data_IF_931013285232
#
_entry.id   IF_931013285232
#
_cell.length_a   1.000
_cell.length_b   1.000
_cell.length_c   1.000
_cell.angle_alpha   90.00
_cell.angle_beta   90.00
_cell.angle_gamma   90.00
#
_symmetry.space_group_name_H-M   'P 1'
#
loop_
_entity.id
_entity.type
_entity.pdbx_description
1 polymer ?
#
# COMPACT_ATOMS: atom_id res chain seq x y z
N UNK A 1 22.43 16.04 -2.86
CA UNK A 1 22.00 17.12 -1.93
C UNK A 1 20.47 16.54 -1.27
N UNK A 2 19.94 15.71 -2.15
CA UNK A 2 18.44 15.31 -1.52
C UNK A 2 18.51 14.82 -0.16
N UNK A 3 19.81 13.92 -0.13
CA UNK A 3 20.02 12.75 1.09
C UNK A 3 20.29 13.70 2.58
N UNK A 4 21.06 14.84 2.21
CA UNK A 4 21.72 15.58 3.37
C UNK A 4 21.42 16.82 2.91
N UNK A 5 20.44 17.72 3.10
CA UNK A 5 20.47 19.24 2.12
C UNK A 5 20.58 20.06 2.93
N UNK A 6 21.31 20.00 4.38
CA UNK A 6 21.29 20.89 5.01
C UNK A 6 23.15 21.27 5.01
N UNK A 7 23.81 20.38 4.52
CA UNK A 7 24.69 20.05 4.46
C UNK A 7 25.82 19.90 2.81
N UNK A 8 25.00 20.40 2.35
CA UNK A 8 25.61 20.66 0.43
C UNK A 8 24.48 21.62 0.10
N UNK A 9 23.50 22.20 0.42
CA UNK A 9 22.66 23.36 0.19
C UNK A 9 22.82 24.39 1.03
N UNK A 10 23.25 25.66 0.23
CA UNK A 10 23.71 26.79 1.21
C UNK A 10 22.70 27.97 1.32
N UNK A 11 21.12 27.04 0.81
CA UNK A 11 19.75 28.22 1.09
C UNK A 11 18.46 26.83 1.66
N UNK A 12 18.55 26.21 2.00
CA UNK A 12 17.51 25.15 2.35
C UNK A 12 16.60 25.82 3.13
N UNK A 13 15.20 25.64 1.69
CA UNK A 13 14.34 26.29 2.15
C UNK A 13 12.97 25.30 2.61
N UNK A 14 11.97 25.26 3.74
CA UNK A 14 10.88 23.85 3.19
C UNK A 14 11.17 23.05 3.15
N UNK A 15 12.65 22.53 3.44
CA UNK A 15 12.68 21.34 3.17
C UNK A 15 12.48 19.93 4.51
N UNK A 16 12.19 18.94 3.89
CA UNK A 16 11.85 17.96 4.66
C UNK A 16 13.10 16.88 5.04
N UNK A 17 13.39 16.30 6.28
CA UNK A 17 14.72 15.36 6.67
C UNK A 17 14.14 14.02 6.20
N UNK A 18 14.45 13.10 5.64
CA UNK A 18 13.98 11.91 5.67
C UNK A 18 14.65 10.82 6.23
N UNK A 19 13.92 9.62 6.70
CA UNK A 19 14.73 8.80 7.31
C UNK A 19 16.18 8.45 6.58
N UNK A 20 17.01 8.07 7.45
CA UNK A 20 18.52 7.61 7.09
C UNK A 20 18.29 5.37 6.52
N UNK A 21 17.74 5.25 7.75
CA UNK A 21 18.20 3.96 7.58
C UNK A 21 17.13 3.06 8.11
N UNK A 22 16.30 1.88 7.30
CA UNK A 22 15.74 1.13 8.56
C UNK A 22 16.90 -0.36 8.73
N UNK A 23 16.64 -0.76 9.91
CA UNK A 23 17.28 -2.41 9.60
C UNK A 23 16.71 -3.27 8.64
N UNK A 24 18.20 -3.75 8.21
CA UNK A 24 17.98 -4.68 6.85
C UNK A 24 16.61 -5.83 7.42
N UNK A 25 15.80 -6.02 5.82
CA UNK A 25 15.21 -6.81 6.13
C UNK A 25 15.87 -8.28 5.92
N UNK A 26 15.86 -9.68 6.71
CA UNK A 26 16.88 -10.71 6.39
C UNK A 26 16.04 -11.32 6.17
N UNK A 27 14.43 -11.24 5.85
CA UNK A 27 13.46 -12.52 6.39
C UNK A 27 13.72 -13.50 4.80
N UNK A 28 13.54 -14.38 5.01
CA UNK A 28 13.75 -15.54 3.80
C UNK A 28 12.28 -16.28 3.71
N UNK A 29 11.49 -16.44 2.60
CA UNK A 29 10.64 -16.98 2.50
C UNK A 29 10.77 -18.74 1.93
N UNK A 30 9.66 -19.70 2.29
CA UNK A 30 10.26 -20.58 2.03
C UNK A 30 8.65 -20.18 0.86
N UNK A 31 9.89 -21.18 -0.03
CA UNK A 31 9.11 -21.13 -1.37
C UNK A 31 7.71 -22.64 -1.61
N UNK A 32 8.28 -23.67 -1.23
CA UNK A 32 7.49 -24.50 -1.06
C UNK A 32 6.82 -24.86 0.57
N UNK A 33 5.47 -25.46 0.60
CA UNK A 33 4.92 -25.55 1.81
C UNK A 33 5.31 -26.93 2.26
N UNK A 34 5.71 -27.29 1.67
CA UNK A 34 6.50 -29.06 2.00
C UNK A 34 7.62 -28.53 3.38
N UNK A 35 8.66 -27.88 2.97
CA UNK A 35 9.79 -27.81 3.71
C UNK A 35 9.26 -27.31 4.88
N UNK A 36 10.35 -27.38 6.20
CA UNK A 36 10.51 -26.96 7.52
C UNK A 36 10.45 -25.87 7.70
N UNK A 37 9.45 -25.04 8.56
CA UNK A 37 8.99 -23.52 8.79
C UNK A 37 10.53 -23.27 9.34
N UNK A 38 11.16 -24.18 9.94
CA UNK A 38 12.90 -23.55 10.23
C UNK A 38 13.63 -24.76 9.61
N UNK A 39 14.29 -24.01 8.22
CA UNK A 39 14.82 -25.16 7.21
C UNK A 39 16.39 -24.29 7.13
N UNK A 40 17.58 -24.72 7.25
CA UNK A 40 18.79 -23.75 6.87
C UNK A 40 18.88 -23.54 5.40
N UNK A 41 18.83 -22.27 5.17
CA UNK A 41 18.76 -21.37 3.60
C UNK A 41 19.96 -21.64 3.56
N UNK A 42 20.64 -22.41 2.08
CA UNK A 42 22.03 -22.38 1.53
C UNK A 42 22.53 -20.67 1.75
N UNK A 43 21.53 -19.41 1.51
CA UNK A 43 21.72 -18.41 1.56
C UNK A 43 22.30 -17.88 2.91
N UNK A 44 22.55 -18.59 4.45
CA UNK A 44 22.70 -18.32 5.22
C UNK A 44 24.10 -18.38 5.76
N UNK A 45 24.56 -17.22 6.29
CA UNK A 45 26.44 -18.08 6.19
C UNK A 45 26.36 -18.76 7.53
N UNK A 46 26.91 -19.97 7.69
CA UNK A 46 27.13 -21.04 8.37
C UNK A 46 26.92 -20.12 9.83
N UNK A 47 26.50 -20.59 10.64
CA UNK A 47 26.71 -20.37 12.58
C UNK A 47 25.74 -21.73 12.76
N UNK A 48 26.52 -22.12 14.18
CA UNK A 48 26.79 -23.28 15.02
C UNK A 48 25.24 -23.42 15.42
N UNK A 49 24.91 -24.71 14.93
CA UNK A 49 23.69 -25.22 15.31
C UNK A 49 22.43 -24.86 16.79
N UNK A 50 21.49 -24.26 16.97
CA UNK A 50 20.77 -24.28 18.03
C UNK A 50 19.56 -25.06 17.90
N UNK A 51 18.91 -25.92 18.54
CA UNK A 51 17.54 -26.97 18.38
C UNK A 51 16.09 -25.86 18.49
N UNK A 52 15.48 -25.95 17.40
CA UNK A 52 14.83 -25.38 17.29
C UNK A 52 12.76 -25.68 17.88
N UNK A 53 12.45 -24.99 18.19
CA UNK A 53 10.94 -24.81 18.75
C UNK A 53 10.21 -25.18 18.31
N UNK A 54 9.09 -26.29 17.87
CA UNK A 54 8.22 -26.27 16.18
C UNK A 54 6.47 -25.80 16.89
N UNK A 55 6.21 -24.75 17.57
CA UNK A 55 5.07 -24.36 17.05
C UNK A 55 4.62 -22.69 17.21
N UNK A 56 5.01 -22.29 16.20
CA UNK A 56 4.16 -20.77 15.45
C UNK A 56 4.52 -21.37 14.06
N UNK A 57 3.66 -21.37 13.29
CA UNK A 57 2.99 -21.07 11.80
C UNK A 57 3.49 -20.06 11.20
N UNK A 58 4.23 -19.96 10.15
CA UNK A 58 4.82 -19.16 9.41
C UNK A 58 4.06 -17.85 8.75
N UNK A 59 3.27 -17.59 8.94
CA UNK A 59 2.29 -16.86 7.90
C UNK A 59 2.19 -15.37 9.12
N UNK A 60 2.84 -15.20 9.61
CA UNK A 60 2.30 -13.71 10.32
C UNK A 60 2.74 -12.56 10.02
N UNK A 61 3.04 -12.14 9.15
CA UNK A 61 3.07 -11.13 8.39
C UNK A 61 2.04 -10.43 7.47
N UNK A 62 0.72 -10.69 7.46
CA UNK A 62 -0.97 -10.30 6.88
C UNK A 62 -1.42 -9.00 7.81
N UNK A 63 0.00 -8.17 7.67
CA UNK A 63 -1.24 -6.50 7.85
C UNK A 63 -2.16 -6.69 6.84
N UNK A 64 -3.46 -6.26 7.65
CA UNK A 64 -4.70 -6.70 6.73
C UNK A 64 -5.58 -5.43 7.75
N UNK A 65 -5.51 -3.96 7.57
CA UNK A 65 -6.69 -3.37 8.37
C UNK A 65 -7.59 -3.53 8.33
N UNK A 66 -8.98 -2.70 9.23
CA UNK A 66 -9.89 -2.46 9.30
C UNK A 66 -10.65 -2.16 7.50
N UNK A 67 -12.03 -2.68 7.22
CA UNK A 67 -12.36 -2.56 6.42
C UNK A 67 -12.76 -1.40 5.90
N UNK A 68 -12.14 -1.14 4.26
CA UNK A 68 -12.08 -0.01 3.65
C UNK A 68 -12.94 -0.47 2.64
N UNK A 69 -13.38 1.45 1.67
CA UNK A 69 -14.01 0.64 0.62
C UNK A 69 -13.26 0.53 -0.43
N UNK A 70 -14.27 -0.12 -1.69
CA UNK A 70 -13.66 -0.81 -2.55
C UNK A 70 -12.48 0.79 -3.56
N UNK A 71 -13.20 1.69 -3.58
CA UNK A 71 -12.67 2.78 -4.06
C UNK A 71 -11.66 3.44 -3.12
N UNK A 72 -11.46 2.95 -2.29
CA UNK A 72 -9.91 3.42 -1.07
C UNK A 72 -8.82 2.57 -1.10
N UNK A 73 -9.28 1.52 -2.07
CA UNK A 73 -8.27 0.41 -1.75
C UNK A 73 -7.55 0.53 -3.62
N UNK A 74 -5.82 1.08 -3.02
CA UNK A 74 -5.39 1.40 -4.74
C UNK A 74 -4.37 0.08 -5.40
N UNK A 75 -4.97 -0.74 -5.94
CA UNK A 75 -4.86 -1.75 -6.22
C UNK A 75 -3.43 -1.53 -7.04
N UNK A 76 -3.09 -0.55 -8.03
CA UNK A 76 -2.02 0.22 -8.49
C UNK A 76 -0.97 0.68 -8.06
N UNK A 77 -1.26 1.21 -7.06
CA UNK A 77 -0.09 2.16 -6.06
C UNK A 77 1.25 2.11 -6.12
N UNK A 78 1.42 0.81 -5.76
CA UNK A 78 2.90 -0.09 -5.60
C UNK A 78 3.80 0.25 -6.70
N UNK A 79 2.96 -0.36 -7.85
CA UNK A 79 3.55 -0.49 -9.21
C UNK A 79 4.37 0.58 -9.40
N UNK A 80 3.79 2.00 -9.61
CA UNK A 80 4.20 3.47 -9.75
C UNK A 80 5.12 4.22 -8.94
N UNK A 81 4.92 3.48 -7.19
CA UNK A 81 5.46 4.29 -6.26
C UNK A 81 7.27 3.57 -6.49
N UNK A 82 7.72 2.20 -7.42
CA UNK A 82 8.46 1.91 -7.38
C UNK A 82 9.04 2.46 -8.83
N UNK A 83 10.48 1.99 -8.88
CA UNK A 83 11.28 3.03 -10.32
C UNK A 83 10.75 1.85 -11.17
N UNK A 84 10.96 2.48 -12.10
CA UNK A 84 9.92 1.61 -13.73
C UNK A 84 11.67 1.56 -14.15
N UNK A 85 10.80 0.00 -14.81
CA UNK A 85 12.72 -0.89 -15.43
C UNK A 85 13.14 -0.29 -16.33
N UNK A 86 14.06 -0.59 -16.47
CA UNK A 86 15.00 0.17 -17.86
C UNK A 86 14.74 -0.30 -19.25
N UNK A 87 14.16 -1.33 -19.26
CA UNK A 87 14.02 -1.99 -20.65
C UNK A 87 12.65 -1.92 -21.29
N UNK A 88 11.73 -0.71 -21.04
CA UNK A 88 10.27 -0.42 -21.19
C UNK A 88 10.52 0.69 -22.36
N UNK A 89 9.30 0.83 -22.98
CA UNK A 89 9.01 1.80 -24.20
C UNK A 89 9.07 3.07 -23.23
N UNK A 90 9.48 4.67 -24.04
CA UNK A 90 9.53 5.21 -23.22
C UNK A 90 7.85 6.12 -23.32
N UNK A 91 6.82 5.76 -23.75
CA UNK A 91 5.75 5.80 -23.32
C UNK A 91 5.04 5.62 -22.08
N UNK A 92 5.62 4.37 -21.38
CA UNK A 92 5.65 3.76 -19.95
C UNK A 92 6.03 4.72 -19.06
N UNK A 93 7.93 5.40 -19.26
CA UNK A 93 8.31 6.50 -18.72
C UNK A 93 7.18 7.47 -18.72
N UNK A 94 7.23 8.22 -19.23
CA UNK A 94 6.31 9.60 -19.22
C UNK A 94 4.80 9.21 -18.46
N UNK A 95 4.57 7.78 -18.61
CA UNK A 95 3.06 7.65 -17.34
C UNK A 95 3.77 7.39 -16.18
N UNK A 96 4.32 7.44 -16.26
CA UNK A 96 5.22 6.58 -14.80
C UNK A 96 5.20 8.06 -13.98
N UNK A 97 6.19 8.77 -14.88
CA UNK A 97 6.73 10.91 -14.37
C UNK A 97 4.89 11.46 -13.83
N UNK A 98 4.14 11.10 -14.73
CA UNK A 98 2.75 11.45 -14.78
C UNK A 98 2.32 10.82 -13.55
N UNK A 99 2.45 9.57 -13.28
CA UNK A 99 1.59 9.33 -11.91
C UNK A 99 2.46 9.65 -10.54
N UNK A 100 3.15 10.69 -10.47
CA UNK A 100 3.82 10.67 -9.86
C UNK A 100 3.07 12.24 -9.06
N UNK A 101 1.81 12.58 -9.98
CA UNK A 101 1.13 13.66 -9.38
C UNK A 101 0.60 12.79 -7.55
N UNK A 102 0.89 11.98 -7.13
CA UNK A 102 0.53 11.35 -5.88
C UNK A 102 1.35 12.45 -4.69
N UNK A 103 2.57 12.73 -4.98
CA UNK A 103 3.27 13.42 -4.17
C UNK A 103 2.68 15.01 -4.11
N UNK A 104 2.45 15.41 -5.31
CA UNK A 104 1.35 16.82 -5.26
C UNK A 104 0.19 16.48 -4.29
N UNK A 105 -0.73 15.05 -4.15
CA UNK A 105 -1.27 15.20 -2.89
C UNK A 105 -1.18 15.13 -1.93
N UNK A 106 0.08 14.28 -1.62
CA UNK A 106 0.56 14.03 -0.36
C UNK A 106 1.02 15.69 0.38
N UNK A 107 1.68 16.23 -0.46
CA UNK A 107 1.74 17.45 -0.44
C UNK A 107 0.95 18.43 0.09
N UNK A 108 -0.06 18.15 -0.38
CA UNK A 108 -1.45 19.29 -0.59
C UNK A 108 -2.26 18.39 0.27
N UNK A 109 -2.68 17.66 0.98
CA UNK A 109 -3.07 17.13 1.90
C UNK A 109 -3.67 17.72 2.97
N UNK A 110 -4.44 17.96 3.94
CA UNK A 110 -5.00 18.55 4.58
C UNK A 110 -5.67 17.80 5.70
N UNK A 111 -5.77 17.68 6.80
CA UNK A 111 -6.63 16.90 7.72
C UNK A 111 -7.90 17.27 7.44
N UNK A 112 -8.95 16.85 7.44
CA UNK A 112 -10.71 17.18 7.05
C UNK A 112 -10.65 17.59 8.34
N UNK A 113 -11.61 18.98 8.06
CA UNK A 113 -12.10 19.61 8.90
C UNK A 113 -13.91 18.98 9.77
N UNK A 114 -13.66 19.39 10.55
CA UNK A 114 -14.69 18.43 11.74
C UNK A 114 -16.01 19.45 11.15
N UNK A 115 -16.73 18.54 10.75
CA UNK A 115 -18.02 19.16 10.46
C UNK A 115 -19.06 17.99 10.89
N UNK A 116 -20.59 18.57 10.86
CA UNK A 116 -21.21 17.89 11.53
C UNK A 116 -22.13 16.51 10.47
N UNK A 117 -22.48 15.82 10.68
CA UNK A 117 -22.79 14.73 9.76
C UNK A 117 -23.68 14.46 9.49
N UNK A 118 -24.23 14.77 8.37
CA UNK A 118 -25.41 15.15 7.63
C UNK A 118 -25.95 13.55 6.60
N UNK A 119 -26.66 12.69 7.26
CA UNK A 119 -27.00 11.59 5.56
C UNK A 119 -28.05 11.91 4.99
N UNK A 120 -27.63 12.41 3.77
CA UNK A 120 -28.75 12.94 3.06
C UNK A 120 -29.81 11.64 2.39
N UNK A 121 -29.19 10.73 2.12
CA UNK A 121 -29.79 9.70 1.79
C UNK A 121 -30.70 9.25 2.89
N UNK A 122 -30.46 9.11 4.11
CA UNK A 122 -31.58 9.19 5.66
C UNK A 122 -32.45 10.21 5.92
N UNK A 123 -32.17 10.88 5.15
CA UNK A 123 -33.40 12.06 5.28
C UNK A 123 -34.16 12.23 4.12
N UNK A 124 -33.32 11.61 2.59
CA UNK A 124 -34.93 11.35 2.21
C UNK A 124 -35.77 10.43 2.11
N UNK A 125 -35.07 9.04 2.95
CA UNK A 125 -36.12 7.74 3.42
C UNK A 125 -37.06 7.83 5.01
N UNK A 126 -36.50 9.25 5.07
CA UNK A 126 -37.93 9.44 6.25
C UNK A 126 -38.68 10.14 5.53
N UNK A 127 -38.96 10.68 4.54
CA UNK A 127 -40.12 11.27 3.65
C UNK A 127 -41.03 9.93 3.25
N UNK A 128 -42.28 10.32 3.07
CA UNK A 128 -43.10 9.38 2.43
C UNK A 128 -42.87 9.57 1.27
N UNK A 129 -42.36 9.92 0.35
CA UNK A 129 -42.25 10.34 -1.67
C UNK A 129 -41.14 9.03 -1.54
N UNK A 130 -40.28 8.24 -0.13
CA UNK A 130 -39.06 7.40 -0.96
C UNK A 130 -39.11 5.91 -0.37
N UNK A 131 -39.49 5.36 -1.67
CA UNK A 131 -39.33 3.66 -0.95
C UNK A 131 -38.36 2.87 -1.58
N UNK A 132 -37.60 2.29 -0.15
CA UNK A 132 -36.07 1.36 -0.20
C UNK A 132 -36.54 -0.24 -1.30
N UNK A 133 -35.88 -0.52 -2.50
CA UNK A 133 -36.09 -2.06 -2.90
C UNK A 133 -34.60 -2.21 -3.10
N UNK A 134 -34.61 -3.68 -3.11
CA UNK A 134 -33.58 -4.31 -3.79
C UNK A 134 -33.46 -4.87 -5.06
N UNK A 135 -32.52 -3.54 -6.05
CA UNK A 135 -32.58 -4.59 -7.49
C UNK A 135 -31.67 -5.63 -7.81
N UNK A 136 -32.07 -6.72 -8.11
CA UNK A 136 -31.14 -7.54 -8.90
C UNK A 136 -31.21 -7.60 -9.96
N UNK A 137 -29.90 -6.86 -10.55
CA UNK A 137 -30.39 -6.69 -12.35
C UNK A 137 -30.30 -8.29 -12.86
N UNK A 138 -31.11 -9.01 -13.07
CA UNK A 138 -31.46 -10.05 -13.70
C UNK A 138 -30.99 -9.61 -15.48
N UNK A 139 -29.59 -9.89 -15.47
CA UNK A 139 -29.17 -10.25 -17.00
C UNK A 139 -29.95 -11.57 -17.58
N UNK A 140 -31.14 -11.44 -18.10
CA UNK A 140 -31.10 -12.04 -18.91
C UNK A 140 -31.08 -11.98 -20.35
N UNK A 141 -29.56 -12.68 -20.53
CA UNK A 141 -29.09 -13.17 -21.87
C UNK A 141 -30.21 -13.95 -22.54
N UNK A 142 -31.40 -13.41 -22.95
CA UNK A 142 -32.08 -14.28 -23.90
C UNK A 142 -31.98 -13.30 -24.88
N UNK A 143 -31.33 -14.10 -26.49
CA UNK A 143 -31.61 -14.09 -27.36
C UNK A 143 -30.05 -15.77 -27.75
#
# INVERSE_FOLDING_TARGET
EVTFPHLYDSLPCSVSVSPYHATKNVYIYADTPDLQVFYFDPLIPFLDENPLDNNIPSDVYCYHPHRLRAQDVPSVKNWHSEHCPPNWPVKVWVLYQKLKCYVLNELKSRPEKAMTKTNFFQQLKATNFFQTTRLIRKNKICQ
#
